data_IF_068282615177
#
_entry.id   IF_068282615177
#
_cell.length_a   1.000
_cell.length_b   1.000
_cell.length_c   1.000
_cell.angle_alpha   90.00
_cell.angle_beta   90.00
_cell.angle_gamma   90.00
#
_symmetry.space_group_name_H-M   'P 1'
#
loop_
_entity.id
_entity.type
_entity.pdbx_description
1 polymer ?
#
# COMPACT_ATOMS: atom_id res chain seq x y z
N UNK A 1 -12.01 19.91 -23.94
CA UNK A 1 -10.45 19.32 -23.60
C UNK A 1 -10.94 19.72 -22.23
N UNK A 2 -10.25 18.72 -21.57
CA UNK A 2 -10.04 18.81 -19.83
C UNK A 2 -9.42 19.86 -19.22
N UNK A 3 -10.12 20.39 -18.54
CA UNK A 3 -9.33 21.88 -17.67
C UNK A 3 -8.43 20.84 -16.80
N UNK A 4 -7.03 21.03 -17.10
CA UNK A 4 -5.77 20.30 -15.60
C UNK A 4 -6.34 20.87 -14.21
N UNK A 5 -7.03 22.11 -14.40
CA UNK A 5 -7.01 22.87 -12.67
C UNK A 5 -8.60 22.56 -11.98
N UNK A 6 -9.70 22.39 -12.97
CA UNK A 6 -10.57 21.22 -12.85
C UNK A 6 -10.92 21.45 -10.92
N UNK A 7 -10.18 20.31 -10.39
CA UNK A 7 -10.62 20.65 -8.74
C UNK A 7 -10.43 21.27 -8.12
N UNK A 8 -8.84 22.14 -8.26
CA UNK A 8 -8.86 23.44 -7.78
C UNK A 8 -9.53 24.21 -7.76
N UNK A 9 -9.94 24.78 -9.34
CA UNK A 9 -10.68 25.70 -9.17
C UNK A 9 -12.48 25.74 -8.84
N UNK A 10 -13.12 24.20 -8.37
CA UNK A 10 -14.33 23.81 -8.29
C UNK A 10 -14.13 24.01 -6.97
N UNK A 11 -13.08 23.55 -5.84
CA UNK A 11 -13.10 23.66 -4.70
C UNK A 11 -12.73 25.08 -4.15
N UNK A 12 -12.22 25.97 -4.59
CA UNK A 12 -12.04 27.61 -4.42
C UNK A 12 -13.09 27.70 -4.65
N UNK A 13 -14.58 27.43 -5.89
CA UNK A 13 -15.46 28.22 -6.09
C UNK A 13 -16.56 28.06 -4.87
N UNK A 14 -16.34 26.86 -4.06
CA UNK A 14 -16.44 27.07 -2.82
C UNK A 14 -16.75 27.30 -1.20
N UNK A 15 -15.38 27.76 -1.21
CA UNK A 15 -14.47 28.30 -0.56
C UNK A 15 -15.01 29.65 -0.21
N UNK A 16 -15.46 30.48 1.72
CA UNK A 16 -16.24 31.35 1.59
C UNK A 16 -15.17 32.08 2.44
N UNK A 17 -13.54 31.66 2.35
CA UNK A 17 -12.17 32.17 3.09
C UNK A 17 -11.64 32.32 2.35
N UNK A 18 -12.02 32.57 0.88
CA UNK A 18 -11.32 33.46 -0.11
C UNK A 18 -10.92 34.62 0.16
N UNK A 19 -9.55 35.07 -0.28
CA UNK A 19 -9.56 36.94 -0.31
C UNK A 19 -10.26 37.20 -1.47
N UNK A 20 -10.73 38.43 -1.78
CA UNK A 20 -11.78 39.05 -3.23
C UNK A 20 -10.65 39.26 -3.92
N UNK A 21 -9.43 38.82 -4.39
CA UNK A 21 -8.43 38.34 -5.34
C UNK A 21 -8.85 37.42 -5.72
N UNK A 22 -8.49 36.65 -5.47
CA UNK A 22 -8.48 35.25 -5.46
C UNK A 22 -10.12 34.76 -6.19
N UNK A 23 -11.22 35.16 -5.41
CA UNK A 23 -12.26 35.11 -5.92
C UNK A 23 -12.62 35.48 -7.52
N UNK A 24 -12.42 36.81 -7.69
CA UNK A 24 -12.54 37.39 -9.12
C UNK A 24 -11.68 36.46 -10.33
N UNK A 25 -10.82 35.86 -9.64
CA UNK A 25 -10.01 34.95 -10.65
C UNK A 25 -10.71 33.70 -10.79
N UNK A 26 -11.01 33.17 -9.86
CA UNK A 26 -11.90 32.09 -10.17
C UNK A 26 -13.27 31.87 -10.93
N UNK A 27 -13.83 32.98 -10.51
CA UNK A 27 -15.14 33.96 -11.36
C UNK A 27 -14.67 33.71 -12.88
N UNK A 28 -13.86 34.78 -12.73
CA UNK A 28 -13.05 34.95 -14.72
C UNK A 28 -13.19 33.04 -15.31
N UNK A 29 -12.17 32.85 -14.66
CA UNK A 29 -11.80 31.56 -15.05
C UNK A 29 -13.32 30.19 -15.42
N UNK A 30 -13.96 30.52 -14.38
CA UNK A 30 -15.68 29.67 -14.78
C UNK A 30 -16.50 30.35 -15.48
N UNK A 31 -16.27 31.93 -15.97
CA UNK A 31 -17.07 31.84 -17.19
C UNK A 31 -16.01 32.16 -18.82
N UNK A 32 -14.87 31.52 -18.89
CA UNK A 32 -14.41 31.00 -19.59
C UNK A 32 -14.12 29.79 -19.94
N UNK A 33 -13.90 28.90 -18.75
CA UNK A 33 -14.09 27.29 -19.36
C UNK A 33 -15.32 26.93 -19.04
N UNK A 34 -16.22 25.95 -20.53
CA UNK A 34 -17.66 25.38 -19.82
C UNK A 34 -17.33 24.46 -18.80
N UNK A 35 -16.18 23.84 -19.24
CA UNK A 35 -16.08 22.37 -18.20
C UNK A 35 -15.86 22.34 -17.33
N UNK A 36 -15.17 23.73 -16.52
CA UNK A 36 -15.37 23.98 -15.29
C UNK A 36 -16.64 24.35 -14.70
N UNK A 37 -17.38 25.20 -16.02
CA UNK A 37 -19.04 25.37 -15.29
C UNK A 37 -19.89 24.53 -15.22
N UNK A 38 -19.57 23.57 -15.93
CA UNK A 38 -20.11 22.22 -16.09
C UNK A 38 -20.20 21.26 -14.89
N UNK A 39 -18.92 21.17 -14.43
CA UNK A 39 -18.72 20.25 -12.97
C UNK A 39 -19.68 21.19 -11.27
N UNK A 40 -19.05 22.85 -11.91
CA UNK A 40 -20.26 23.47 -10.35
C UNK A 40 -21.53 23.34 -11.21
N UNK A 41 -22.04 23.13 -11.75
CA UNK A 41 -23.38 22.99 -12.44
C UNK A 41 -23.73 21.92 -11.47
N UNK A 42 -22.71 20.40 -11.91
CA UNK A 42 -23.16 19.04 -11.16
C UNK A 42 -23.09 19.00 -9.96
N UNK A 43 -22.78 19.98 -8.99
CA UNK A 43 -22.58 20.10 -7.70
C UNK A 43 -23.02 21.02 -7.36
N UNK A 44 -23.86 21.60 -7.86
CA UNK A 44 -25.24 22.64 -7.25
C UNK A 44 -26.30 22.18 -6.35
N UNK A 45 -26.79 20.66 -6.19
CA UNK A 45 -27.60 20.46 -6.08
C UNK A 45 -27.08 19.45 -4.47
N UNK A 46 -25.85 19.32 -4.66
CA UNK A 46 -25.31 18.88 -3.34
C UNK A 46 -25.48 20.06 -2.01
N UNK A 47 -24.84 21.45 -2.51
CA UNK A 47 -25.04 22.57 -2.32
C UNK A 47 -26.12 22.76 -1.67
N UNK A 48 -27.14 22.90 -2.24
CA UNK A 48 -28.55 23.39 -2.10
C UNK A 48 -28.99 22.20 -0.72
N UNK A 49 -28.68 20.55 -1.10
CA UNK A 49 -29.27 19.75 0.30
C UNK A 49 -28.46 20.43 1.67
N UNK A 50 -26.70 20.47 1.24
CA UNK A 50 -25.90 20.78 2.82
C UNK A 50 -26.84 22.17 2.88
N UNK A 51 -27.15 23.32 2.20
CA UNK A 51 -27.83 24.37 2.91
C UNK A 51 -29.28 24.30 3.51
N UNK A 52 -29.91 23.18 3.25
CA UNK A 52 -31.16 23.23 3.83
C UNK A 52 -30.93 22.07 5.06
N UNK A 53 -29.57 21.19 5.58
CA UNK A 53 -29.27 19.96 6.05
C UNK A 53 -29.68 21.13 7.90
N UNK A 54 -30.28 20.90 8.29
CA UNK A 54 -31.18 21.03 9.76
C UNK A 54 -29.74 20.03 10.74
N UNK A 55 -29.42 20.33 11.57
CA UNK A 55 -28.69 19.88 12.72
C UNK A 55 -29.72 18.79 13.43
N UNK A 56 -29.49 17.50 13.45
CA UNK A 56 -30.92 16.51 14.00
C UNK A 56 -30.05 16.43 15.33
N UNK A 57 -30.73 16.34 16.24
CA UNK A 57 -30.01 16.31 17.58
C UNK A 57 -29.66 14.59 17.32
N UNK A 58 -28.16 14.21 17.85
CA UNK A 58 -27.79 13.22 17.52
C UNK A 58 -28.51 12.59 18.70
N UNK A 59 -29.07 11.21 18.91
CA UNK A 59 -29.38 10.48 19.78
C UNK A 59 -28.16 10.73 21.10
N UNK A 60 -28.89 10.80 22.55
CA UNK A 60 -28.19 10.79 23.55
C UNK A 60 -27.51 9.57 23.77
N UNK A 61 -26.46 9.09 22.80
CA UNK A 61 -25.59 8.22 23.70
C UNK A 61 -25.13 8.28 24.65
N UNK A 62 -25.67 6.97 25.79
CA UNK A 62 -24.85 7.78 27.22
C UNK A 62 -23.66 7.50 27.12
N UNK A 63 -22.77 8.44 27.18
CA UNK A 63 -21.76 8.61 27.52
C UNK A 63 -21.23 7.43 28.12
N UNK A 64 -19.96 6.44 28.03
CA UNK A 64 -19.18 6.03 28.44
C UNK A 64 -18.13 6.68 29.63
N UNK A 65 -18.59 6.07 31.06
CA UNK A 65 -18.23 6.38 32.25
C UNK A 65 -16.55 7.02 31.99
N UNK A 66 -15.77 6.36 30.95
CA UNK A 66 -14.46 7.17 30.69
C UNK A 66 -14.25 8.80 29.84
N UNK A 67 -15.22 9.02 29.46
CA UNK A 67 -15.21 10.63 29.01
C UNK A 67 -15.11 11.94 30.53
N UNK A 68 -15.53 11.51 31.41
CA UNK A 68 -15.51 12.39 32.38
C UNK A 68 -14.35 12.91 32.83
N UNK A 69 -12.87 12.98 32.49
CA UNK A 69 -11.65 13.15 32.57
C UNK A 69 -10.66 14.21 31.42
N UNK A 70 -12.14 14.42 30.74
CA UNK A 70 -11.03 15.20 29.73
C UNK A 70 -11.96 16.32 28.73
N UNK A 71 -12.47 17.06 29.83
CA UNK A 71 -13.67 18.79 29.50
C UNK A 71 -13.05 19.37 30.49
N UNK A 72 -12.63 21.05 29.60
CA UNK A 72 -12.28 21.80 30.95
C UNK A 72 -13.31 22.28 31.57
N UNK A 73 -12.29 22.05 33.17
CA UNK A 73 -13.18 22.13 34.00
C UNK A 73 -14.88 23.15 34.22
N UNK A 74 -15.85 22.37 34.23
CA UNK A 74 -16.84 23.01 35.07
C UNK A 74 -16.66 22.91 36.60
N UNK A 75 -16.39 23.94 37.32
CA UNK A 75 -16.00 24.07 38.69
C UNK A 75 -17.52 24.00 39.31
N UNK A 76 -17.73 22.62 40.04
CA UNK A 76 -18.82 22.47 41.09
C UNK A 76 -18.51 22.01 42.25
N UNK A 77 -18.61 23.14 43.54
CA UNK A 77 -18.10 22.56 44.35
C UNK A 77 -18.58 21.37 45.14
N UNK A 78 -17.82 20.33 45.36
CA UNK A 78 -18.48 19.31 46.27
C UNK A 78 -18.95 19.66 47.49
N UNK A 79 -19.77 19.35 48.28
CA UNK A 79 -20.32 19.05 49.66
C UNK A 79 -19.10 17.93 50.09
N UNK A 80 -19.08 18.67 51.44
CA UNK A 80 -18.41 17.80 52.42
C UNK A 80 -18.98 16.90 53.70
N UNK A 81 -18.73 15.82 53.40
CA UNK A 81 -19.44 14.46 53.99
C UNK A 81 -19.15 14.45 55.26
N UNK A 82 -19.44 13.94 56.73
CA UNK A 82 -19.28 14.14 57.79
C UNK A 82 -18.36 12.72 57.90
N UNK A 83 -16.68 13.03 58.68
CA UNK A 83 -16.26 11.96 58.90
C UNK A 83 -16.55 11.32 60.43
N UNK A 84 -16.92 10.21 60.00
CA UNK A 84 -17.13 8.80 60.87
C UNK A 84 -15.87 8.47 60.92
N UNK A 85 -15.00 8.36 62.18
CA UNK A 85 -14.17 7.49 62.12
C UNK A 85 -14.26 6.38 62.50
N UNK A 86 -14.54 5.16 62.35
CA UNK A 86 -14.61 4.01 63.19
C UNK A 86 -13.33 3.77 64.41
N UNK A 87 -13.36 3.81 65.28
CA UNK A 87 -12.30 3.28 65.96
C UNK A 87 -12.23 1.98 66.39
N UNK A 88 -10.59 1.43 65.61
CA UNK A 88 -11.21 -0.37 65.48
C UNK A 88 -10.96 -0.96 67.24
N UNK A 89 -12.25 -1.27 67.46
CA UNK A 89 -12.16 -2.28 68.34
C UNK A 89 -11.93 -3.58 68.22
N UNK A 90 -10.80 -4.05 69.30
CA UNK A 90 -10.20 -6.28 69.26
C UNK A 90 -11.49 -6.62 69.16
N UNK A 91 -12.89 -6.13 69.81
CA UNK A 91 -14.16 -6.93 69.85
C UNK A 91 -15.18 -7.45 68.54
N UNK A 92 -14.28 -6.34 67.40
CA UNK A 92 -14.73 -6.41 66.13
C UNK A 92 -13.61 -6.91 64.72
N UNK A 93 -12.45 -7.28 65.03
CA UNK A 93 -11.42 -8.36 64.35
C UNK A 93 -11.88 -9.17 63.83
N UNK A 94 -13.16 -10.03 65.02
CA UNK A 94 -13.50 -11.48 64.09
C UNK A 94 -14.43 -11.26 62.84
N UNK A 95 -14.84 -9.79 62.59
CA UNK A 95 -15.89 -9.44 61.39
C UNK A 95 -14.86 -9.00 60.30
N UNK A 96 -13.73 -9.25 59.76
CA UNK A 96 -12.71 -9.21 59.14
C UNK A 96 -12.00 -10.60 58.74
N UNK A 97 -12.16 -11.70 59.21
CA UNK A 97 -12.16 -13.19 59.40
C UNK A 97 -12.91 -13.38 57.57
N UNK A 98 -13.85 -13.16 57.03
CA UNK A 98 -14.56 -13.94 55.65
C UNK A 98 -13.65 -12.54 54.88
N UNK A 99 -13.66 -11.83 54.77
CA UNK A 99 -12.75 -10.13 54.32
C UNK A 99 -11.36 -10.83 53.91
N UNK A 100 -10.26 -10.95 55.16
CA UNK A 100 -9.00 -11.82 55.13
C UNK A 100 -9.27 -12.65 54.28
N UNK A 101 -9.81 -14.18 54.46
CA UNK A 101 -10.05 -15.19 54.08
C UNK A 101 -10.20 -15.06 52.62
N UNK A 102 -11.11 -14.02 51.42
CA UNK A 102 -11.45 -14.15 50.47
C UNK A 102 -10.10 -13.47 49.95
N UNK A 103 -9.64 -12.39 50.46
CA UNK A 103 -8.29 -11.41 50.04
C UNK A 103 -7.56 -12.47 49.63
N UNK A 104 -7.09 -14.22 50.73
CA UNK A 104 -5.78 -14.74 50.30
C UNK A 104 -6.29 -15.69 49.89
N UNK A 105 -7.57 -16.00 49.32
CA UNK A 105 -7.92 -16.45 48.20
C UNK A 105 -8.23 -15.93 47.00
N UNK A 106 -8.49 -14.72 47.04
CA UNK A 106 -7.73 -14.05 45.52
C UNK A 106 -6.39 -14.09 45.28
N UNK A 107 -5.48 -13.83 45.96
CA UNK A 107 -4.24 -14.06 45.90
C UNK A 107 -3.86 -14.90 46.01
N UNK A 108 -4.40 -16.15 46.29
CA UNK A 108 -4.08 -17.57 46.01
C UNK A 108 -4.29 -17.68 44.56
N UNK A 109 -5.54 -17.35 43.56
CA UNK A 109 -5.59 -17.23 42.57
C UNK A 109 -5.26 -16.73 41.52
N UNK A 110 -4.61 -15.03 42.24
CA UNK A 110 -3.81 -14.74 41.18
C UNK A 110 -2.23 -15.00 40.69
N UNK A 111 -1.93 -16.00 41.74
CA UNK A 111 -0.67 -16.49 42.44
C UNK A 111 -0.18 -17.68 41.79
N UNK A 112 -1.55 -18.36 41.22
CA UNK A 112 -1.71 -20.25 41.28
C UNK A 112 -1.07 -21.10 42.10
N UNK A 113 -1.15 -20.68 43.64
CA UNK A 113 -0.77 -21.88 44.65
C UNK A 113 -1.30 -22.76 44.20
N UNK A 114 -0.41 -23.80 43.96
CA UNK A 114 -0.52 -25.28 44.28
C UNK A 114 -0.47 -25.66 45.89
N UNK A 115 -0.90 -26.56 46.01
CA UNK A 115 -1.51 -27.30 47.44
C UNK A 115 -1.01 -28.56 47.12
N UNK A 116 0.47 -29.29 47.35
CA UNK A 116 0.43 -30.76 46.95
C UNK A 116 0.65 -31.31 49.02
N UNK A 117 -0.24 -31.98 49.32
CA UNK A 117 -0.04 -32.58 50.44
C UNK A 117 0.18 -34.13 50.09
N UNK A 118 1.91 -34.21 50.64
CA UNK A 118 1.77 -35.94 50.51
C UNK A 118 2.33 -36.41 51.79
N UNK A 119 2.86 -37.70 51.97
CA UNK A 119 2.94 -38.49 52.99
C UNK A 119 4.33 -37.82 53.68
N UNK A 120 5.14 -36.80 53.09
CA UNK A 120 6.23 -36.52 53.49
C UNK A 120 6.23 -34.69 54.06
N UNK A 121 5.07 -34.45 54.04
CA UNK A 121 4.47 -32.76 54.60
C UNK A 121 4.01 -32.16 53.31
N UNK A 122 3.71 -30.89 53.82
CA UNK A 122 2.89 -29.79 52.69
C UNK A 122 3.85 -29.39 51.77
N UNK A 123 3.53 -29.40 50.69
CA UNK A 123 4.41 -28.99 49.83
C UNK A 123 3.38 -27.27 49.23
N UNK A 124 3.73 -26.25 49.16
CA UNK A 124 3.20 -24.57 48.54
C UNK A 124 4.25 -24.56 47.32
N UNK A 125 3.44 -24.63 45.79
CA UNK A 125 4.47 -24.24 45.09
C UNK A 125 3.43 -22.97 44.27
N UNK A 126 4.63 -21.78 44.15
CA UNK A 126 3.97 -20.26 43.46
C UNK A 126 4.27 -20.34 42.11
N UNK A 127 3.86 -19.52 40.79
CA UNK A 127 4.04 -19.22 39.90
C UNK A 127 3.91 -20.82 38.98
N UNK A 128 3.78 -20.15 37.50
CA UNK A 128 3.26 -21.17 36.34
C UNK A 128 4.68 -22.27 35.77
N UNK A 129 4.92 -23.04 36.32
CA UNK A 129 5.96 -24.04 35.79
C UNK A 129 5.60 -24.18 34.35
N UNK A 130 4.19 -24.15 34.25
CA UNK A 130 2.99 -24.61 32.90
C UNK A 130 3.83 -23.38 32.18
N UNK A 131 3.70 -21.95 32.24
CA UNK A 131 3.63 -21.34 31.56
C UNK A 131 4.86 -21.11 30.79
N UNK A 132 6.23 -21.77 31.82
CA UNK A 132 7.86 -21.86 31.33
C UNK A 132 7.78 -23.03 30.43
N UNK A 133 7.03 -24.21 30.73
CA UNK A 133 6.82 -25.56 29.94
C UNK A 133 6.37 -25.05 27.97
N UNK A 134 4.88 -24.36 28.53
CA UNK A 134 4.30 -23.59 27.45
C UNK A 134 5.36 -22.73 26.59
N UNK A 135 5.89 -21.73 27.08
CA UNK A 135 7.27 -20.80 26.29
C UNK A 135 8.29 -21.53 25.72
N UNK A 136 8.66 -22.73 26.50
CA UNK A 136 9.73 -23.64 26.11
C UNK A 136 8.97 -24.43 24.21
N UNK A 137 8.16 -24.76 24.58
CA UNK A 137 7.25 -25.47 23.40
C UNK A 137 7.05 -24.56 22.43
N UNK A 138 6.69 -23.44 22.72
CA UNK A 138 6.20 -22.09 21.38
C UNK A 138 7.54 -21.63 20.88
N UNK A 139 8.80 -21.78 21.49
CA UNK A 139 10.14 -21.78 20.64
C UNK A 139 10.57 -22.88 20.41
N UNK A 140 10.39 -23.92 20.71
CA UNK A 140 10.72 -25.32 19.68
C UNK A 140 9.85 -24.98 18.72
N UNK A 141 8.45 -24.35 18.20
CA UNK A 141 7.99 -24.44 17.47
C UNK A 141 8.25 -23.42 16.26
N UNK A 142 8.77 -22.40 16.79
CA UNK A 142 9.02 -21.37 16.30
C UNK A 142 10.00 -21.42 15.71
N UNK A 143 11.25 -22.31 16.39
CA UNK A 143 12.46 -22.33 15.61
C UNK A 143 12.28 -23.63 14.41
N UNK A 144 11.53 -24.39 14.82
CA UNK A 144 11.20 -25.56 13.23
C UNK A 144 10.79 -25.01 12.10
N UNK A 145 9.72 -23.69 12.63
CA UNK A 145 8.59 -22.96 11.55
C UNK A 145 10.14 -22.26 10.77
N UNK A 146 10.82 -21.24 11.65
CA UNK A 146 12.00 -20.54 10.69
C UNK A 146 12.89 -21.67 9.74
N UNK A 147 13.42 -23.05 10.58
CA UNK A 147 14.03 -23.48 9.69
C UNK A 147 13.17 -24.36 8.50
N UNK A 148 12.00 -24.60 8.45
CA UNK A 148 10.97 -25.29 7.37
C UNK A 148 11.02 -23.82 6.12
N UNK A 149 10.64 -22.78 6.71
CA UNK A 149 10.59 -21.80 6.09
C UNK A 149 11.94 -21.21 5.15
N UNK A 150 12.98 -21.40 6.26
CA UNK A 150 14.05 -21.46 5.26
C UNK A 150 14.66 -22.05 4.22
N UNK A 151 14.07 -23.51 4.63
CA UNK A 151 14.49 -24.39 3.38
C UNK A 151 13.46 -24.64 1.97
N UNK A 152 12.41 -24.24 2.29
CA UNK A 152 11.52 -23.73 1.53
C UNK A 152 11.57 -22.84 0.84
N UNK A 153 12.37 -21.35 1.17
CA UNK A 153 12.91 -20.30 0.46
C UNK A 153 14.26 -20.73 -0.52
N UNK A 154 14.72 -20.92 0.34
CA UNK A 154 15.78 -21.88 -0.64
C UNK A 154 15.45 -23.06 -1.99
N UNK A 155 14.60 -23.92 -1.33
CA UNK A 155 14.13 -24.61 -2.53
C UNK A 155 13.93 -23.75 -3.99
N UNK A 156 13.07 -23.14 -3.70
CA UNK A 156 11.95 -21.74 -4.41
C UNK A 156 12.79 -20.81 -4.94
N UNK A 157 13.94 -20.24 -4.56
CA UNK A 157 15.46 -19.55 -5.14
C UNK A 157 16.10 -20.51 -6.07
N UNK A 158 16.10 -21.91 -5.46
CA UNK A 158 16.94 -22.03 -6.90
C UNK A 158 16.12 -23.25 -8.08
N UNK A 159 14.72 -23.61 -7.55
CA UNK A 159 14.00 -23.44 -8.74
C UNK A 159 13.83 -22.54 -9.62
N UNK A 160 13.42 -21.11 -8.90
CA UNK A 160 13.48 -20.07 -10.06
C UNK A 160 14.99 -19.50 -10.84
N UNK A 161 15.85 -19.84 -10.10
CA UNK A 161 17.37 -20.14 -11.03
C UNK A 161 17.37 -20.87 -11.96
N UNK A 162 17.31 -22.08 -11.54
CA UNK A 162 17.11 -22.94 -12.73
C UNK A 162 16.01 -22.67 -14.01
N UNK A 163 14.73 -22.46 -13.69
CA UNK A 163 14.11 -22.06 -14.55
C UNK A 163 14.07 -20.82 -15.18
N UNK A 164 15.33 -19.91 -14.88
CA UNK A 164 15.41 -18.65 -15.38
C UNK A 164 17.29 -19.22 -16.31
N UNK A 165 17.72 -20.31 -15.93
CA UNK A 165 18.75 -20.48 -16.84
C UNK A 165 18.70 -21.05 -17.95
N UNK A 166 17.48 -22.12 -17.71
CA UNK A 166 16.59 -22.81 -18.97
C UNK A 166 16.32 -22.31 -19.96
N UNK A 167 15.24 -21.07 -19.32
CA UNK A 167 14.55 -20.34 -20.20
C UNK A 167 15.48 -18.82 -21.10
N UNK A 168 16.17 -18.91 -20.22
CA UNK A 168 17.36 -17.65 -21.07
C UNK A 168 18.62 -18.21 -22.23
N UNK A 169 19.09 -19.80 -22.13
CA UNK A 169 19.33 -20.78 -22.90
C UNK A 169 18.91 -20.99 -23.92
N UNK A 170 17.39 -21.03 -23.97
CA UNK A 170 16.30 -21.47 -25.04
C UNK A 170 16.05 -20.12 -25.93
N UNK A 171 15.84 -18.97 -25.09
CA UNK A 171 16.11 -17.91 -25.96
C UNK A 171 17.65 -17.02 -26.62
N UNK A 172 18.37 -17.15 -26.12
CA UNK A 172 19.40 -17.54 -26.83
C UNK A 172 20.06 -18.34 -28.00
N UNK A 173 19.70 -19.61 -27.83
CA UNK A 173 19.85 -20.51 -28.83
C UNK A 173 18.47 -20.13 -30.11
N UNK A 174 17.33 -19.47 -29.83
CA UNK A 174 16.62 -18.73 -30.94
C UNK A 174 17.31 -17.38 -31.42
N UNK A 175 17.79 -16.73 -30.65
CA UNK A 175 18.05 -15.49 -31.04
C UNK A 175 19.35 -16.07 -32.29
N UNK A 176 20.25 -16.74 -31.51
CA UNK A 176 21.51 -16.87 -32.38
C UNK A 176 20.94 -17.78 -33.38
N UNK A 177 19.71 -18.49 -33.84
CA UNK A 177 19.32 -18.88 -35.35
C UNK A 177 18.84 -18.00 -35.61
N UNK A 178 17.93 -17.08 -35.52
CA UNK A 178 17.85 -15.74 -35.80
C UNK A 178 18.36 -15.02 -36.28
N UNK A 179 19.57 -14.57 -35.93
CA UNK A 179 20.34 -14.17 -36.23
C UNK A 179 21.63 -14.62 -37.72
N UNK A 180 21.94 -16.10 -37.65
CA UNK A 180 22.00 -16.69 -38.58
C UNK A 180 21.14 -16.41 -40.19
N UNK A 181 19.57 -16.58 -40.06
CA UNK A 181 18.75 -16.25 -40.88
C UNK A 181 19.12 -15.13 -41.83
N UNK A 182 18.91 -13.99 -40.30
CA UNK A 182 18.95 -12.72 -41.44
C UNK A 182 20.22 -12.63 -41.71
N UNK A 183 21.31 -12.91 -41.42
CA UNK A 183 22.76 -12.73 -42.21
C UNK A 183 22.75 -13.44 -44.10
N UNK A 184 22.08 -14.70 -43.42
CA UNK A 184 21.77 -15.42 -45.21
C UNK A 184 21.02 -14.38 -46.10
N UNK A 185 19.94 -13.73 -45.77
CA UNK A 185 18.96 -12.73 -46.71
C UNK A 185 19.68 -11.83 -46.79
N UNK A 186 20.92 -11.10 -45.55
CA UNK A 186 21.48 -9.97 -46.06
C UNK A 186 22.76 -10.05 -46.88
N UNK A 187 23.00 -11.36 -47.03
CA UNK A 187 24.07 -11.81 -47.59
C UNK A 187 23.44 -12.34 -49.50
N UNK A 188 22.38 -12.66 -49.71
CA UNK A 188 21.55 -13.02 -50.69
C UNK A 188 21.09 -11.19 -51.35
N UNK A 189 20.52 -10.83 -50.21
CA UNK A 189 20.39 -8.85 -50.78
C UNK A 189 21.37 -8.26 -50.94
N UNK A 190 22.53 -8.10 -50.21
CA UNK A 190 24.08 -7.71 -51.11
C UNK A 190 24.49 -8.27 -52.48
N UNK A 191 24.30 -10.18 -52.46
CA UNK A 191 24.55 -10.38 -53.87
C UNK A 191 23.14 -9.63 -55.32
N UNK A 192 22.32 -9.61 -54.29
CA UNK A 192 20.89 -9.05 -55.36
C UNK A 192 21.13 -7.44 -56.07
N UNK A 193 21.88 -7.08 -54.90
CA UNK A 193 22.52 -5.82 -55.19
C UNK A 193 23.70 -5.22 -55.92
N UNK A 194 24.67 -6.21 -55.96
CA UNK A 194 25.89 -5.69 -56.55
C UNK A 194 25.26 -6.11 -58.07
N UNK A 195 24.65 -7.34 -58.25
CA UNK A 195 24.20 -7.50 -59.83
C UNK A 195 23.57 -6.71 -60.17
N UNK A 196 22.34 -5.87 -59.63
CA UNK A 196 21.85 -4.70 -60.22
C UNK A 196 22.58 -3.17 -60.67
N UNK A 197 24.12 -2.96 -59.50
CA UNK A 197 24.90 -2.64 -60.20
C UNK A 197 25.47 -2.77 -61.37
N UNK A 198 25.87 -4.14 -61.37
CA UNK A 198 26.42 -4.37 -62.97
C UNK A 198 25.30 -3.96 -64.26
N UNK A 199 24.30 -4.34 -63.82
CA UNK A 199 23.27 -4.43 -65.17
C UNK A 199 23.28 -3.01 -65.09
N UNK A 200 23.30 -2.34 -64.26
CA UNK A 200 22.84 -0.28 -64.28
C UNK A 200 24.38 -0.12 -65.15
N UNK A 201 25.69 -0.53 -65.46
CA UNK A 201 26.66 0.11 -65.42
C UNK A 201 26.60 -0.03 -66.76
N UNK A 202 26.51 -1.75 -67.38
CA UNK A 202 26.19 -2.20 -68.60
C UNK A 202 25.57 -1.21 -69.37
N UNK A 203 24.11 -0.98 -68.96
CA UNK A 203 23.09 -0.03 -69.72
C UNK A 203 23.89 1.33 -69.79
N UNK A 204 24.57 1.41 -69.04
CA UNK A 204 24.97 3.18 -68.82
C UNK A 204 25.96 3.31 -69.11
N UNK A 205 26.86 2.72 -69.91
CA UNK A 205 27.82 2.42 -70.70
C UNK A 205 27.44 1.86 -72.10
N UNK A 206 26.62 1.19 -73.22
CA UNK A 206 26.04 1.01 -73.74
C UNK A 206 24.89 1.86 -74.03
N UNK A 207 24.16 2.47 -73.43
CA UNK A 207 23.93 3.87 -73.72
C UNK A 207 24.45 5.35 -74.14
N UNK A 208 25.51 5.12 -73.80
CA UNK A 208 26.61 6.20 -73.96
C UNK A 208 27.54 6.09 -75.10
N UNK A 209 27.46 4.68 -75.62
CA UNK A 209 27.81 3.99 -76.79
C UNK A 209 27.13 4.36 -78.05
N UNK A 210 25.98 4.13 -77.83
CA UNK A 210 24.53 4.52 -78.49
C UNK A 210 24.18 5.86 -79.29
N UNK A 211 24.58 6.99 -77.94
CA UNK A 211 25.04 8.53 -78.28
C UNK A 211 26.06 8.55 -79.20
N UNK A 212 27.38 8.01 -78.82
CA UNK A 212 28.42 8.73 -79.74
C UNK A 212 28.62 7.97 -80.98
N UNK A 213 27.66 6.65 -81.13
CA UNK A 213 27.96 6.09 -82.69
C UNK A 213 26.58 7.38 -83.07
N UNK A 214 25.48 7.79 -82.85
CA UNK A 214 24.09 8.97 -83.54
C UNK A 214 25.19 9.86 -83.87
N UNK A 215 25.63 10.47 -82.65
CA UNK A 215 26.56 11.80 -83.23
C UNK A 215 27.27 11.91 -83.99
N UNK A 216 28.24 10.62 -84.33
CA UNK A 216 29.11 10.26 -85.47
C UNK A 216 28.36 10.10 -86.57
N UNK A 217 27.22 9.40 -86.65
CA UNK A 217 26.01 9.27 -87.83
C UNK A 217 25.81 10.82 -88.14
N UNK A 218 25.26 11.48 -87.36
CA UNK A 218 24.90 12.88 -87.88
C UNK A 218 25.88 13.59 -88.14
N UNK A 219 27.22 13.76 -88.19
CA UNK A 219 28.49 14.45 -88.52
C UNK A 219 28.86 13.89 -89.98
N UNK A 220 28.36 12.79 -90.37
CA UNK A 220 29.08 12.30 -92.10
C UNK A 220 27.97 12.44 -92.82
N UNK A 221 26.82 12.78 -92.50
CA UNK A 221 26.09 13.74 -93.50
C UNK A 221 26.12 15.09 -93.79
N UNK A 222 26.69 15.17 -94.99
CA UNK A 222 26.71 16.47 -96.19
C UNK A 222 25.68 17.04 -96.18
#
# INVERSE_FOLDING_TARGET
MSCHRTPEIVADHFDRELSPQAREQVQAHVQACEFCRAEIALLAPAQELLRSWQPETAPEWPAPDWTRDHGPASHQPRSTLPKRRPAMSWANAGRWLPLAASLVLSVAVLTQTRLDVSDQGWQVSFGSSAAETQLQQLDVYLAEQASIQQQQNQQMLAAALQEFGDSTTDSLEQMATWFEQQRELDIQRMEAGFQQLLDRDYQTVSSVQQLASYVQYRGDQP
#
